data_IF_268248710264
#
_entry.id   IF_268248710264
#
_cell.length_a   1.000
_cell.length_b   1.000
_cell.length_c   1.000
_cell.angle_alpha   90.00
_cell.angle_beta   90.00
_cell.angle_gamma   90.00
#
_symmetry.space_group_name_H-M   'P 1'
#
loop_
_entity.id
_entity.type
_entity.pdbx_description
1 polymer ?
#
# COMPACT_ATOMS: atom_id res chain seq x y z
N UNK A 1 -22.78 -3.61 21.54
CA UNK A 1 -23.10 -2.27 20.54
C UNK A 1 -21.81 -1.63 20.34
N UNK A 2 -20.91 -1.25 20.87
CA UNK A 2 -19.96 -0.10 20.25
C UNK A 2 -18.79 -0.97 19.42
N UNK A 3 -18.02 -1.90 20.03
CA UNK A 3 -17.24 -2.65 19.97
C UNK A 3 -17.62 -3.79 18.38
N UNK A 4 -19.07 -4.19 18.81
CA UNK A 4 -19.13 -5.05 17.57
C UNK A 4 -19.18 -4.28 16.19
N UNK A 5 -19.86 -3.26 16.14
CA UNK A 5 -20.00 -2.76 15.26
C UNK A 5 -19.07 -2.25 14.77
N UNK A 6 -17.99 -1.39 15.24
CA UNK A 6 -16.54 -1.25 14.94
C UNK A 6 -15.82 -2.04 14.39
N UNK A 7 -16.39 -3.62 14.91
CA UNK A 7 -15.81 -4.55 14.42
C UNK A 7 -15.88 -5.25 12.96
N UNK A 8 -16.71 -4.23 12.22
CA UNK A 8 -17.62 -4.24 11.00
C UNK A 8 -16.58 -3.29 10.25
N UNK A 9 -16.10 -4.22 9.16
CA UNK A 9 -15.40 -3.20 7.93
C UNK A 9 -15.95 -2.22 7.11
N UNK A 10 -16.95 -1.72 7.00
CA UNK A 10 -17.85 -1.02 6.30
C UNK A 10 -18.27 -0.18 7.32
N UNK A 11 -17.87 0.21 8.61
CA UNK A 11 -18.46 1.21 9.78
C UNK A 11 -18.11 2.02 9.72
N UNK A 12 -16.58 1.65 10.53
CA UNK A 12 -15.42 2.67 11.03
C UNK A 12 -16.29 2.78 12.28
N UNK A 13 -15.48 4.10 12.49
CA UNK A 13 -15.82 4.38 14.23
C UNK A 13 -16.92 4.93 14.55
N UNK A 14 -17.62 4.70 15.64
CA UNK A 14 -18.69 4.68 15.93
C UNK A 14 -19.28 5.48 17.85
N UNK A 15 -19.61 6.42 17.73
CA UNK A 15 -20.13 7.14 19.45
C UNK A 15 -21.54 6.44 19.86
N UNK A 16 -21.45 5.30 20.52
CA UNK A 16 -22.73 4.78 21.20
C UNK A 16 -22.72 5.53 22.42
N UNK A 17 -24.31 6.38 22.31
CA UNK A 17 -24.93 6.85 23.65
C UNK A 17 -25.78 5.71 24.27
N UNK A 18 -26.83 5.92 25.58
CA UNK A 18 -27.97 5.35 25.97
C UNK A 18 -28.58 6.53 26.59
N UNK A 19 -30.12 6.87 25.84
CA UNK A 19 -30.78 8.01 25.97
C UNK A 19 -32.06 7.57 26.85
N UNK A 20 -32.11 6.27 26.85
CA UNK A 20 -32.97 5.88 28.24
C UNK A 20 -33.03 4.09 28.44
N UNK A 21 -32.62 4.12 29.63
CA UNK A 21 -32.65 2.61 30.29
C UNK A 21 -33.60 3.07 31.46
N UNK A 22 -34.86 2.47 31.01
CA UNK A 22 -36.03 2.57 32.00
C UNK A 22 -36.66 1.53 32.05
N UNK A 23 -36.50 0.77 32.95
CA UNK A 23 -36.84 -0.62 33.65
C UNK A 23 -38.20 -0.17 34.32
N UNK A 24 -39.45 -0.23 33.85
CA UNK A 24 -40.46 -0.19 34.53
C UNK A 24 -40.93 -1.40 34.95
N UNK A 25 -41.20 -1.41 36.34
CA UNK A 25 -41.53 -2.77 36.88
C UNK A 25 -42.82 -2.53 36.72
N UNK A 26 -43.72 -3.71 36.22
CA UNK A 26 -45.11 -3.38 35.32
C UNK A 26 -46.15 -3.85 36.41
N UNK A 27 -46.00 -3.61 37.58
CA UNK A 27 -46.95 -3.68 38.48
C UNK A 27 -47.22 -4.96 38.64
N UNK A 28 -47.05 -6.20 37.87
CA UNK A 28 -47.79 -7.26 38.54
C UNK A 28 -47.15 -8.12 39.39
N UNK A 29 -48.18 -7.96 40.52
CA UNK A 29 -47.87 -8.62 41.36
C UNK A 29 -48.17 -10.28 41.32
N UNK A 30 -47.50 -11.16 40.60
CA UNK A 30 -47.46 -12.40 40.05
C UNK A 30 -47.25 -13.24 41.42
N UNK A 31 -48.66 -14.01 41.38
CA UNK A 31 -48.63 -15.25 42.91
C UNK A 31 -47.18 -15.80 42.79
N UNK A 32 -46.47 -15.68 44.52
CA UNK A 32 -45.11 -16.36 44.27
C UNK A 32 -44.80 -17.76 43.56
N UNK A 33 -43.41 -17.53 42.96
CA UNK A 33 -42.75 -18.63 41.99
C UNK A 33 -42.67 -18.48 40.72
N UNK A 34 -43.17 -16.92 39.90
CA UNK A 34 -42.95 -16.44 38.73
C UNK A 34 -42.10 -15.25 38.57
N UNK A 35 -40.69 -15.40 38.38
CA UNK A 35 -39.94 -13.81 38.19
C UNK A 35 -40.71 -12.81 38.17
N UNK A 36 -40.55 -11.29 38.48
CA UNK A 36 -41.14 -9.73 38.34
C UNK A 36 -40.82 -9.80 37.16
N UNK A 37 -41.78 -9.54 35.79
CA UNK A 37 -41.44 -9.10 34.42
C UNK A 37 -41.10 -7.66 34.19
N UNK A 38 -39.46 -7.24 34.38
CA UNK A 38 -38.88 -6.04 34.40
C UNK A 38 -39.07 -5.74 32.78
N UNK A 39 -40.13 -4.88 32.39
CA UNK A 39 -40.32 -4.55 31.14
C UNK A 39 -38.82 -2.91 31.02
N UNK A 40 -38.14 -3.42 30.14
CA UNK A 40 -37.13 -1.85 30.17
C UNK A 40 -36.88 -1.70 28.55
N UNK A 41 -37.01 -0.62 28.32
CA UNK A 41 -36.67 -0.34 26.94
C UNK A 41 -35.60 0.66 27.09
N UNK A 42 -34.38 0.30 26.25
CA UNK A 42 -32.71 0.99 26.30
C UNK A 42 -32.81 1.04 24.50
N UNK A 43 -32.75 2.86 24.67
CA UNK A 43 -32.85 3.65 23.36
C UNK A 43 -31.33 4.23 23.52
N UNK A 44 -30.19 3.10 22.03
CA UNK A 44 -29.50 4.04 21.84
C UNK A 44 -29.31 4.51 20.60
N UNK A 45 -28.40 5.49 20.96
CA UNK A 45 -28.15 6.61 19.41
C UNK A 45 -26.82 6.35 18.94
N UNK A 46 -26.50 5.70 17.75
CA UNK A 46 -24.96 5.30 17.26
C UNK A 46 -25.17 6.77 16.15
N UNK A 47 -23.91 7.01 15.87
CA UNK A 47 -23.29 8.32 15.71
C UNK A 47 -21.81 7.43 14.77
N UNK A 48 -21.60 7.94 13.78
CA UNK A 48 -21.31 7.02 12.97
C UNK A 48 -20.19 8.34 12.80
N UNK A 49 -18.93 8.15 13.22
CA UNK A 49 -17.60 9.19 13.58
C UNK A 49 -16.76 9.86 12.35
N UNK A 50 -16.16 8.95 11.42
CA UNK A 50 -15.57 8.32 10.40
C UNK A 50 -16.14 8.22 8.89
N UNK A 51 -17.38 7.52 8.81
CA UNK A 51 -17.17 6.93 8.04
C UNK A 51 -19.01 8.41 6.81
N UNK A 52 -18.17 8.61 6.07
CA UNK A 52 -19.14 9.53 5.05
C UNK A 52 -20.43 9.41 4.33
N UNK A 53 -21.41 9.79 4.23
CA UNK A 53 -22.24 9.66 3.64
C UNK A 53 -23.63 8.79 4.09
N UNK A 54 -24.87 8.92 3.47
CA UNK A 54 -25.89 8.58 4.26
C UNK A 54 -25.54 6.97 4.13
N UNK A 55 -25.42 6.66 4.91
CA UNK A 55 -25.45 4.91 5.56
C UNK A 55 -27.17 4.50 5.37
N UNK A 56 -26.78 2.91 4.98
CA UNK A 56 -27.81 2.03 5.02
C UNK A 56 -28.12 2.08 6.69
N UNK A 57 -29.70 1.91 6.96
CA UNK A 57 -30.00 1.49 8.64
C UNK A 57 -29.24 0.44 9.01
N UNK A 58 -28.79 0.41 10.09
CA UNK A 58 -28.34 -0.66 10.73
C UNK A 58 -29.58 -1.82 10.60
N UNK A 59 -28.73 -2.89 10.04
CA UNK A 59 -29.95 -3.96 10.24
C UNK A 59 -30.06 -4.89 11.82
N UNK A 60 -30.66 -5.06 12.39
CA UNK A 60 -30.70 -6.22 13.84
C UNK A 60 -31.20 -7.60 13.18
N UNK A 61 -30.55 -8.65 13.63
CA UNK A 61 -30.76 -9.73 13.35
C UNK A 61 -30.87 -10.43 15.03
N UNK A 62 -32.00 -10.80 15.08
CA UNK A 62 -33.04 -11.69 16.13
C UNK A 62 -32.10 -13.03 16.20
N UNK A 63 -31.69 -13.71 14.67
CA UNK A 63 -31.41 -15.09 15.14
C UNK A 63 -30.25 -15.35 15.27
N UNK A 64 -28.95 -15.86 16.10
CA UNK A 64 -27.87 -15.94 16.44
C UNK A 64 -27.14 -16.95 14.79
N UNK A 65 -28.32 -17.47 13.62
CA UNK A 65 -27.65 -18.05 12.82
C UNK A 65 -27.42 -16.96 11.24
N UNK A 66 -28.02 -15.47 11.72
CA UNK A 66 -27.68 -14.69 10.68
C UNK A 66 -26.79 -14.87 10.36
N UNK A 67 -25.19 -14.29 10.75
CA UNK A 67 -24.30 -14.52 10.30
C UNK A 67 -23.85 -15.32 8.91
N UNK A 68 -24.53 -16.36 8.89
CA UNK A 68 -24.35 -17.44 7.84
C UNK A 68 -24.63 -17.68 6.62
N UNK A 69 -26.27 -16.58 6.48
CA UNK A 69 -26.87 -17.06 5.58
C UNK A 69 -27.67 -15.88 5.14
N UNK A 70 -27.10 -15.44 4.03
CA UNK A 70 -27.40 -14.32 3.00
C UNK A 70 -28.43 -14.66 1.96
N UNK A 71 -28.69 -16.36 2.19
CA UNK A 71 -29.78 -16.67 1.01
C UNK A 71 -30.54 -17.95 2.06
N UNK A 72 -31.44 -18.51 1.85
CA UNK A 72 -32.84 -19.53 2.46
C UNK A 72 -32.94 -19.05 3.58
N UNK A 73 -34.33 -18.32 3.43
CA UNK A 73 -35.30 -18.77 4.06
C UNK A 73 -36.18 -20.37 4.34
N UNK A 74 -36.55 -20.61 5.86
CA UNK A 74 -36.98 -21.47 6.46
C UNK A 74 -37.26 -21.19 7.66
N UNK A 75 -38.54 -20.84 7.67
CA UNK A 75 -40.12 -21.76 7.00
C UNK A 75 -41.03 -20.65 6.85
N UNK A 76 -41.82 -20.81 5.96
CA UNK A 76 -42.94 -20.38 5.40
C UNK A 76 -43.67 -19.04 5.98
N UNK A 77 -43.21 -18.50 6.45
CA UNK A 77 -44.13 -17.17 6.69
C UNK A 77 -42.96 -15.76 6.28
N UNK A 78 -43.52 -14.98 5.29
CA UNK A 78 -42.59 -14.02 4.22
C UNK A 78 -41.31 -13.61 5.05
N UNK A 79 -40.01 -14.07 4.16
CA UNK A 79 -38.84 -12.89 4.22
C UNK A 79 -39.56 -11.43 4.08
N UNK A 80 -39.61 -10.60 5.58
CA UNK A 80 -39.97 -9.44 5.48
C UNK A 80 -38.88 -8.72 4.82
N UNK A 81 -38.74 -8.38 3.96
CA UNK A 81 -37.96 -6.92 2.92
C UNK A 81 -37.33 -6.61 4.20
N UNK A 82 -36.55 -6.28 4.19
CA UNK A 82 -35.48 -4.42 5.02
C UNK A 82 -36.54 -3.17 4.69
N UNK A 83 -37.65 -3.17 5.98
CA UNK A 83 -38.51 -1.90 5.51
C UNK A 83 -38.33 -1.14 6.94
N UNK A 84 -38.53 0.12 6.81
CA UNK A 84 -37.66 1.19 7.32
C UNK A 84 -39.19 1.21 8.83
N UNK A 85 -38.60 0.69 10.10
CA UNK A 85 -39.73 0.65 11.20
C UNK A 85 -40.22 -0.24 11.70
N UNK A 86 -39.63 -1.75 11.61
CA UNK A 86 -39.96 -2.90 11.84
C UNK A 86 -39.38 -3.52 13.16
N UNK A 87 -40.12 -3.90 13.81
CA UNK A 87 -39.71 -4.45 14.69
C UNK A 87 -39.47 -5.68 15.15
N UNK A 88 -38.46 -6.14 15.27
CA UNK A 88 -37.89 -7.77 15.33
C UNK A 88 -38.30 -7.95 16.83
N UNK A 89 -38.43 -9.65 16.86
CA UNK A 89 -39.08 -10.40 18.29
C UNK A 89 -37.88 -11.21 18.21
N UNK A 90 -36.96 -10.60 19.46
CA UNK A 90 -35.95 -11.98 20.36
C UNK A 90 -36.31 -13.47 20.22
N UNK A 91 -35.74 -14.28 19.46
CA UNK A 91 -35.73 -15.87 19.73
C UNK A 91 -36.52 -16.19 21.11
N UNK A 92 -36.98 -15.51 22.60
CA UNK A 92 -37.66 -16.00 23.19
C UNK A 92 -38.88 -15.28 23.48
N UNK A 93 -39.94 -16.29 23.61
CA UNK A 93 -41.47 -15.76 23.67
C UNK A 93 -41.64 -14.33 24.37
N UNK A 94 -41.28 -13.60 24.68
CA UNK A 94 -41.29 -12.25 25.57
C UNK A 94 -41.54 -11.24 24.44
N UNK A 95 -42.37 -10.96 23.82
CA UNK A 95 -42.97 -9.08 23.48
C UNK A 95 -41.52 -8.29 23.16
N UNK A 96 -40.47 -8.60 22.92
CA UNK A 96 -39.45 -7.56 23.27
C UNK A 96 -39.06 -6.91 21.67
N UNK A 97 -39.27 -5.80 21.55
CA UNK A 97 -39.43 -4.67 19.60
C UNK A 97 -38.24 -4.28 19.97
N UNK A 98 -37.31 -4.78 18.62
CA UNK A 98 -36.12 -3.67 18.33
C UNK A 98 -36.60 -3.04 17.55
N UNK A 99 -36.40 -1.62 16.94
CA UNK A 99 -36.66 -0.62 15.94
C UNK A 99 -35.27 0.13 15.74
N UNK A 100 -34.60 0.53 14.54
CA UNK A 100 -34.02 0.90 14.15
C UNK A 100 -34.50 2.33 12.95
N UNK A 101 -34.34 3.45 13.35
CA UNK A 101 -34.94 4.49 13.19
C UNK A 101 -33.44 5.41 12.53
N UNK A 102 -33.56 6.56 11.80
CA UNK A 102 -32.45 7.59 11.01
C UNK A 102 -33.12 8.57 12.03
N UNK A 103 -31.95 9.29 13.04
CA UNK A 103 -32.32 10.67 13.38
C UNK A 103 -31.97 11.65 12.65
N UNK A 104 -30.60 11.48 11.95
CA UNK A 104 -30.34 12.46 11.26
C UNK A 104 -29.14 11.88 10.03
N UNK A 105 -29.75 12.64 8.51
CA UNK A 105 -28.79 12.37 7.73
C UNK A 105 -27.31 12.78 7.32
N UNK A 106 -26.16 12.25 7.03
CA UNK A 106 -24.95 12.67 7.09
C UNK A 106 -25.06 13.62 5.63
N UNK A 107 -23.79 14.79 5.92
CA UNK A 107 -23.92 15.63 4.55
C UNK A 107 -22.52 15.51 4.36
N UNK A 108 -21.69 14.93 4.66
CA UNK A 108 -20.25 14.08 4.37
C UNK A 108 -20.72 13.14 2.71
N UNK A 109 -19.44 13.50 2.20
CA UNK A 109 -19.12 13.37 0.88
C UNK A 109 -17.93 12.04 0.89
N UNK A 110 -17.74 10.78 0.58
CA UNK A 110 -16.68 10.25 0.53
C UNK A 110 -15.91 10.65 -0.73
N UNK A 111 -14.61 10.05 -0.69
CA UNK A 111 -13.74 10.99 -1.92
C UNK A 111 -14.07 9.88 -2.79
N UNK A 112 -13.85 10.97 -4.24
CA UNK A 112 -13.98 10.37 -5.16
C UNK A 112 -12.98 11.34 -6.19
N UNK A 113 -13.28 11.32 -7.68
CA UNK A 113 -12.60 11.67 -8.58
C UNK A 113 -11.33 11.29 -8.68
N UNK A 114 -10.19 12.71 -9.26
CA UNK A 114 -9.20 11.93 -10.08
C UNK A 114 -7.69 12.53 -9.35
N UNK A 115 -6.86 12.75 -9.13
CA UNK A 115 -5.38 13.31 -8.55
C UNK A 115 -4.74 12.66 -9.43
N UNK A 116 -3.21 14.09 -9.82
CA UNK A 116 -2.48 13.50 -10.38
C UNK A 116 -1.11 14.10 -9.68
N UNK A 117 0.49 13.40 -10.34
CA UNK A 117 1.14 13.70 -9.14
C UNK A 117 2.70 14.46 -10.18
N UNK A 118 3.12 15.31 -9.39
CA UNK A 118 4.01 16.01 -10.16
C UNK A 118 5.46 15.86 -9.63
N UNK A 119 6.83 15.76 -10.51
CA UNK A 119 8.13 15.40 -10.31
C UNK A 119 8.94 16.31 -11.00
N UNK A 120 9.54 17.03 -10.26
CA UNK A 120 10.59 18.26 -11.17
C UNK A 120 9.95 18.76 -12.13
N UNK A 121 8.43 19.39 -12.19
CA UNK A 121 8.60 19.70 -13.30
C UNK A 121 7.25 19.08 -14.22
N UNK A 122 7.30 17.79 -13.87
CA UNK A 122 6.34 17.04 -15.19
C UNK A 122 5.18 16.37 -14.14
N UNK A 123 4.11 16.55 -14.67
CA UNK A 123 2.84 15.82 -13.93
C UNK A 123 2.32 14.89 -14.48
N UNK A 124 1.94 13.66 -13.74
CA UNK A 124 1.24 12.66 -14.83
C UNK A 124 -0.27 13.13 -15.90
N UNK A 125 -0.65 11.95 -16.21
CA UNK A 125 -2.12 12.11 -16.47
C UNK A 125 -2.94 12.11 -15.20
N UNK A 126 -4.45 12.20 -15.10
CA UNK A 126 -5.24 12.27 -14.28
C UNK A 126 -5.36 10.50 -14.24
N UNK A 127 -5.02 10.21 -12.38
CA UNK A 127 -5.42 9.53 -12.24
C UNK A 127 -6.51 9.17 -10.93
N UNK A 128 -7.73 8.01 -11.43
CA UNK A 128 -8.81 7.96 -10.11
C UNK A 128 -8.18 7.76 -9.11
N UNK A 129 -8.85 7.89 -7.99
CA UNK A 129 -8.65 8.11 -6.35
C UNK A 129 -8.92 6.06 -6.57
N UNK A 130 -9.37 5.55 -7.02
CA UNK A 130 -9.18 3.90 -6.89
C UNK A 130 -8.01 3.63 -7.65
N UNK A 131 -7.32 4.29 -8.31
CA UNK A 131 -6.27 3.56 -9.00
C UNK A 131 -4.89 2.99 -8.34
N UNK A 132 -4.96 1.06 -8.96
CA UNK A 132 -4.20 0.34 -8.47
C UNK A 132 -2.64 1.27 -7.91
N UNK A 133 -1.68 0.41 -7.35
CA UNK A 133 -0.17 0.72 -7.89
C UNK A 133 0.42 0.58 -8.71
N UNK A 134 -0.10 -0.35 -9.75
CA UNK A 134 0.38 -0.82 -11.25
C UNK A 134 0.20 0.77 -11.64
N UNK A 135 -1.03 1.07 -11.56
CA UNK A 135 -1.27 2.44 -12.61
C UNK A 135 -0.46 3.31 -12.03
N UNK A 136 -0.59 3.80 -11.29
CA UNK A 136 0.67 4.93 -10.19
C UNK A 136 2.10 4.69 -10.95
N UNK A 137 2.62 3.31 -10.70
CA UNK A 137 3.87 3.00 -11.17
C UNK A 137 4.24 3.26 -12.47
N UNK A 138 3.33 2.79 -13.49
CA UNK A 138 3.42 3.42 -14.88
C UNK A 138 2.89 4.83 -15.17
N UNK A 139 2.07 5.60 -14.33
CA UNK A 139 2.19 6.93 -14.48
C UNK A 139 3.52 7.73 -14.34
N UNK A 140 4.39 7.16 -12.79
CA UNK A 140 5.35 8.02 -12.69
C UNK A 140 6.66 8.37 -13.74
N UNK A 141 6.84 6.12 -14.39
CA UNK A 141 7.45 5.98 -14.80
C UNK A 141 7.42 6.39 -16.71
N UNK A 142 6.41 7.30 -16.28
CA UNK A 142 5.97 7.74 -17.97
C UNK A 142 6.84 9.53 -17.84
N UNK A 143 7.03 9.75 -16.59
CA UNK A 143 7.74 11.02 -17.16
C UNK A 143 9.25 10.71 -17.42
N UNK A 144 9.47 11.83 -18.14
CA UNK A 144 11.16 11.36 -18.06
C UNK A 144 11.73 12.14 -17.16
N UNK A 145 11.28 12.75 -16.40
CA UNK A 145 12.16 12.76 -15.40
C UNK A 145 12.06 11.64 -13.91
N UNK A 146 11.34 10.19 -13.89
CA UNK A 146 11.92 9.41 -13.47
C UNK A 146 11.99 8.13 -14.40
N UNK A 147 13.08 7.49 -13.69
CA UNK A 147 13.41 5.67 -14.27
C UNK A 147 12.06 5.09 -13.52
N UNK A 148 12.74 4.64 -13.06
CA UNK A 148 11.70 3.06 -11.93
C UNK A 148 11.89 3.26 -10.89
N UNK A 149 10.36 2.57 -10.23
CA UNK A 149 9.72 2.95 -9.13
C UNK A 149 9.00 1.85 -8.31
N UNK A 150 9.19 1.61 -7.35
CA UNK A 150 8.38 0.65 -6.75
C UNK A 150 6.96 1.05 -5.94
N UNK A 151 6.14 0.54 -6.44
CA UNK A 151 4.83 1.28 -5.80
C UNK A 151 4.05 0.24 -4.78
N UNK A 152 3.52 0.86 -3.75
CA UNK A 152 2.51 -0.03 -3.09
C UNK A 152 1.35 0.66 -2.56
N UNK A 153 0.10 0.32 -2.35
CA UNK A 153 -0.99 1.03 -1.68
C UNK A 153 -2.25 -0.04 -0.92
N UNK A 154 -2.23 0.65 0.32
CA UNK A 154 -3.00 0.52 1.61
C UNK A 154 -4.57 -0.19 1.12
N UNK A 155 -5.28 -0.97 1.66
CA UNK A 155 -6.81 -1.22 1.21
C UNK A 155 -7.29 0.66 1.83
N UNK A 156 -8.18 0.65 0.78
CA UNK A 156 -8.93 2.04 1.17
C UNK A 156 -9.62 1.76 2.75
N UNK A 157 -9.84 3.34 3.12
CA UNK A 157 -10.46 3.20 4.74
C UNK A 157 -12.24 3.32 3.87
N UNK A 158 -12.67 3.70 5.03
CA UNK A 158 -14.39 4.11 4.53
C UNK A 158 -14.79 4.51 3.87
N UNK A 159 -14.03 5.73 3.57
CA UNK A 159 -14.34 7.02 2.81
C UNK A 159 -13.71 6.58 1.61
N UNK A 160 -13.14 5.32 1.38
CA UNK A 160 -12.14 5.22 -0.07
C UNK A 160 -11.01 6.22 0.01
N UNK A 161 -10.42 6.53 1.03
CA UNK A 161 -8.95 6.88 0.87
C UNK A 161 -8.40 5.83 0.95
N UNK A 162 -7.01 6.30 0.38
CA UNK A 162 -5.85 5.16 0.55
C UNK A 162 -4.54 5.78 0.05
N UNK A 163 -3.53 5.35 1.22
CA UNK A 163 -1.94 5.70 0.94
C UNK A 163 -1.25 4.58 -0.49
N UNK A 164 -0.49 5.29 -1.13
CA UNK A 164 0.74 4.67 -2.28
C UNK A 164 2.10 5.30 -1.54
N UNK A 165 2.78 4.17 -1.12
CA UNK A 165 3.94 4.30 -0.92
C UNK A 165 4.89 4.10 -2.14
N UNK A 166 5.98 4.80 -2.76
CA UNK A 166 6.20 5.31 -3.42
C UNK A 166 7.90 4.86 -3.18
N UNK A 167 8.78 3.94 -3.64
CA UNK A 167 9.99 3.54 -3.50
C UNK A 167 10.83 4.35 -4.69
N UNK A 168 12.12 5.70 -5.00
CA UNK A 168 12.86 5.89 -6.26
C UNK A 168 13.80 4.38 -6.11
N UNK A 169 14.01 3.49 -7.57
CA UNK A 169 14.97 2.88 -7.77
C UNK A 169 16.07 3.06 -8.38
N UNK A 170 16.03 4.29 -9.42
CA UNK A 170 16.56 4.85 -10.24
C UNK A 170 17.51 6.12 -9.58
N UNK A 171 16.55 7.25 -8.93
CA UNK A 171 17.00 8.21 -8.65
C UNK A 171 17.82 7.67 -7.22
N UNK A 172 18.97 8.24 -7.51
CA UNK A 172 19.89 7.62 -5.98
C UNK A 172 20.11 8.65 -4.86
N UNK A 173 20.16 8.71 -3.61
CA UNK A 173 20.49 9.85 -2.68
C UNK A 173 19.08 10.96 -2.46
N UNK A 174 19.54 12.07 -1.87
CA UNK A 174 18.19 12.79 -1.44
C UNK A 174 16.90 13.44 -3.05
N UNK A 175 15.98 12.62 -2.52
CA UNK A 175 15.08 13.08 -3.91
C UNK A 175 14.33 13.67 -3.98
N UNK A 176 14.00 14.86 -4.57
CA UNK A 176 12.96 15.90 -3.69
C UNK A 176 11.32 15.05 -3.87
N UNK A 177 10.39 15.51 -2.79
CA UNK A 177 9.56 15.17 -2.43
C UNK A 177 8.28 15.17 -3.79
N UNK A 178 7.54 14.35 -3.94
CA UNK A 178 6.22 14.74 -5.40
C UNK A 178 5.48 15.57 -4.35
N UNK A 179 4.97 16.39 -5.60
CA UNK A 179 3.73 17.02 -5.09
C UNK A 179 2.35 16.36 -5.94
N UNK A 180 1.35 16.23 -4.68
CA UNK A 180 0.07 15.82 -4.90
C UNK A 180 -0.74 16.59 -5.61
N UNK A 181 -1.58 16.92 -6.96
CA UNK A 181 -2.85 17.79 -7.02
C UNK A 181 -3.89 16.65 -7.06
N UNK A 182 -4.45 17.51 -5.81
CA UNK A 182 -5.89 17.41 -5.43
C UNK A 182 -7.22 17.56 -6.35
N UNK A 183 -7.07 19.07 -6.83
CA UNK A 183 -8.05 20.16 -7.91
C UNK A 183 -9.26 19.03 -7.73
N UNK A 184 -9.29 18.33 -8.57
CA UNK A 184 -10.42 17.22 -9.39
C UNK A 184 -10.59 16.06 -8.76
N UNK A 185 -10.31 16.16 -7.44
CA UNK A 185 -10.71 15.03 -6.44
C UNK A 185 -12.13 15.91 -6.11
N UNK A 186 -12.81 15.16 -5.41
CA UNK A 186 -14.25 15.40 -4.70
C UNK A 186 -14.39 14.41 -3.54
N UNK A 187 -15.31 15.08 -3.03
CA UNK A 187 -16.09 14.78 -1.33
C UNK A 187 -15.53 15.92 -0.57
N UNK A 188 -15.97 15.44 0.85
CA UNK A 188 -16.22 16.68 1.82
C UNK A 188 -14.70 16.36 2.45
N UNK A 189 -13.90 17.99 1.92
CA UNK A 189 -12.97 17.96 3.02
C UNK A 189 -11.67 17.00 2.67
N UNK A 190 -11.36 16.50 1.19
CA UNK A 190 -10.78 16.07 0.73
C UNK A 190 -9.46 16.74 0.34
N UNK A 191 -8.15 16.04 0.77
CA UNK A 191 -6.95 16.69 -0.24
C UNK A 191 -5.84 15.44 0.18
N UNK A 192 -5.10 15.69 -1.15
CA UNK A 192 -3.59 14.37 -0.99
C UNK A 192 -2.81 15.28 -0.77
N UNK A 193 -1.76 14.16 0.34
CA UNK A 193 -1.07 15.10 0.58
C UNK A 193 0.30 14.02 0.41
N UNK A 194 1.79 14.73 0.25
CA UNK A 194 2.99 13.93 0.51
C UNK A 194 3.68 13.74 1.80
N UNK A 195 4.53 13.03 1.81
CA UNK A 195 5.27 13.39 3.21
C UNK A 195 6.47 12.02 2.78
N UNK A 196 7.80 12.42 3.39
CA UNK A 196 8.76 11.52 3.13
C UNK A 196 8.75 10.49 4.04
N UNK A 197 8.84 9.21 3.82
CA UNK A 197 8.22 7.68 4.65
C UNK A 197 10.19 7.51 5.16
N UNK A 198 10.90 7.41 4.24
CA UNK A 198 12.47 7.33 4.04
C UNK A 198 13.44 8.08 3.68
N UNK A 199 14.06 8.81 3.91
CA UNK A 199 15.34 9.26 2.78
C UNK A 199 16.04 8.51 2.15
N UNK A 200 16.15 9.13 0.73
CA UNK A 200 17.48 8.14 0.19
C UNK A 200 18.59 8.34 0.31
N UNK A 201 19.56 7.44 0.37
CA UNK A 201 21.01 7.75 0.63
C UNK A 201 21.74 7.04 -1.11
N UNK A 202 22.85 8.21 -0.78
CA UNK A 202 23.52 7.71 -1.90
C UNK A 202 24.25 5.83 -1.64
N UNK A 203 24.45 4.76 -2.83
CA UNK A 203 25.33 3.60 -2.15
C UNK A 203 26.93 4.24 -1.79
N UNK A 204 27.49 3.38 -0.74
CA UNK A 204 28.73 3.75 -0.23
C UNK A 204 29.47 4.30 -1.13
N UNK A 205 29.83 3.70 -2.14
CA UNK A 205 31.11 3.92 -3.40
C UNK A 205 32.34 3.35 -2.95
N UNK A 206 32.17 2.21 -1.92
CA UNK A 206 33.24 1.66 -1.36
C UNK A 206 33.34 -0.06 -1.44
N UNK A 207 33.12 -0.97 -2.29
CA UNK A 207 33.35 -1.82 -2.81
C UNK A 207 34.78 -2.27 -2.61
N UNK A 208 35.08 -2.90 -2.08
CA UNK A 208 36.86 -2.61 -1.39
C UNK A 208 36.73 -4.25 -1.36
N UNK A 209 37.70 -4.88 -2.54
CA UNK A 209 38.22 -6.18 -1.78
C UNK A 209 39.51 -5.81 -1.52
N UNK A 210 40.32 -5.94 -0.29
CA UNK A 210 41.27 -5.24 0.50
C UNK A 210 42.89 -6.63 -0.09
N UNK A 211 42.26 -8.03 -0.22
CA UNK A 211 43.33 -8.98 -0.33
C UNK A 211 43.48 -8.61 -1.62
N UNK A 212 43.39 -7.75 -2.99
CA UNK A 212 44.16 -7.97 -4.44
C UNK A 212 44.26 -6.44 -5.27
N UNK A 213 44.79 -5.79 -4.44
CA UNK A 213 45.71 -4.17 -4.67
C UNK A 213 44.38 -3.47 -5.32
N UNK A 214 43.32 -3.69 -5.35
CA UNK A 214 41.72 -2.83 -6.11
C UNK A 214 41.72 -3.33 -7.61
N UNK A 215 40.48 -3.17 -7.78
CA UNK A 215 39.73 -1.85 -7.95
C UNK A 215 37.97 -2.34 -7.86
N UNK A 216 37.54 -1.71 -6.60
CA UNK A 216 36.01 -0.62 -6.82
C UNK A 216 35.63 0.15 -5.94
N UNK A 217 36.96 0.70 -5.38
CA UNK A 217 36.91 2.37 -4.98
C UNK A 217 36.93 3.49 -6.06
N UNK A 218 38.27 3.31 -6.33
CA UNK A 218 38.24 4.71 -7.48
C UNK A 218 39.38 4.37 -8.77
N UNK A 219 38.92 5.20 -9.80
CA UNK A 219 40.02 4.99 -10.89
C UNK A 219 40.50 6.36 -11.59
N UNK A 220 41.46 6.83 -11.73
CA UNK A 220 41.34 7.82 -13.22
C UNK A 220 41.90 7.39 -14.54
N UNK A 221 41.11 8.33 -14.79
CA UNK A 221 41.26 7.93 -16.72
C UNK A 221 41.92 9.22 -16.74
N UNK A 222 43.24 8.94 -17.08
CA UNK A 222 44.04 10.11 -17.81
C UNK A 222 44.21 10.43 -19.29
N UNK A 223 44.03 9.47 -19.92
CA UNK A 223 44.00 9.77 -21.59
C UNK A 223 42.64 10.29 -21.98
N UNK A 224 42.75 11.30 -22.45
CA UNK A 224 41.73 12.25 -22.98
C UNK A 224 41.08 11.72 -24.37
N UNK A 225 42.16 10.82 -25.23
CA UNK A 225 41.60 10.01 -26.28
C UNK A 225 40.87 9.42 -26.15
N UNK A 226 40.68 8.55 -25.05
CA UNK A 226 40.28 7.28 -24.74
C UNK A 226 39.59 7.09 -23.16
N UNK A 227 37.92 7.79 -23.31
CA UNK A 227 37.50 7.94 -21.95
C UNK A 227 37.03 6.74 -21.22
N UNK A 228 37.32 5.43 -21.69
CA UNK A 228 36.93 4.14 -21.62
C UNK A 228 37.40 3.63 -19.97
N UNK A 229 37.02 3.08 -19.22
CA UNK A 229 37.21 2.41 -18.31
C UNK A 229 36.73 0.60 -18.24
N UNK A 230 37.77 -0.14 -17.96
CA UNK A 230 37.00 -1.69 -18.18
C UNK A 230 37.43 -1.97 -16.43
N UNK A 231 36.31 -2.67 -15.75
CA UNK A 231 36.36 -2.68 -14.35
C UNK A 231 36.03 -4.57 -14.27
N UNK A 232 37.08 -4.92 -13.62
CA UNK A 232 37.62 -5.99 -13.83
C UNK A 232 37.06 -6.71 -12.21
N UNK A 233 36.99 -8.33 -12.31
CA UNK A 233 36.96 -8.42 -10.87
C UNK A 233 35.68 -8.50 -9.85
N UNK A 234 34.53 -8.43 -10.42
CA UNK A 234 33.31 -8.08 -10.38
C UNK A 234 32.33 -9.25 -9.89
N UNK A 235 31.30 -9.54 -9.31
CA UNK A 235 31.12 -10.48 -8.61
C UNK A 235 29.86 -10.81 -9.70
N UNK A 236 29.53 -12.05 -9.82
CA UNK A 236 27.75 -12.13 -10.71
C UNK A 236 26.87 -12.02 -9.88
N UNK A 237 25.45 -11.22 -10.66
CA UNK A 237 24.42 -11.20 -9.70
C UNK A 237 24.45 -10.00 -8.50
N UNK A 238 25.58 -9.21 -8.46
CA UNK A 238 25.92 -8.18 -7.25
C UNK A 238 25.46 -7.02 -8.16
N UNK A 239 24.47 -5.77 -7.90
CA UNK A 239 24.23 -5.04 -8.53
C UNK A 239 25.38 -4.09 -8.03
N UNK A 240 26.44 -3.27 -9.22
CA UNK A 240 27.19 -2.23 -9.12
C UNK A 240 27.09 -1.11 -9.60
N UNK A 241 27.05 -0.01 -8.60
CA UNK A 241 26.74 1.51 -8.93
C UNK A 241 27.80 2.41 -9.13
N UNK A 242 27.82 2.85 -10.14
CA UNK A 242 29.01 3.64 -10.53
C UNK A 242 28.69 5.30 -11.04
N UNK A 243 29.44 5.80 -10.71
CA UNK A 243 30.05 7.25 -10.60
C UNK A 243 30.92 8.43 -11.24
N UNK A 244 30.75 9.24 -11.79
CA UNK A 244 32.12 9.44 -12.46
C UNK A 244 31.96 10.90 -12.31
N UNK A 245 33.22 12.09 -12.04
CA UNK A 245 33.61 13.48 -12.17
C UNK A 245 34.68 13.88 -13.14
N UNK A 246 34.18 14.76 -13.74
CA UNK A 246 35.44 14.98 -14.41
C UNK A 246 36.23 16.16 -13.16
N UNK A 247 37.86 15.94 -13.68
CA UNK A 247 38.91 16.48 -12.79
C UNK A 247 40.24 17.48 -13.50
N UNK A 248 40.44 18.40 -13.25
CA UNK A 248 41.40 19.76 -14.02
C UNK A 248 41.96 20.01 -12.98
N UNK A 249 42.78 21.15 -13.48
CA UNK A 249 43.78 21.86 -12.44
C UNK A 249 43.23 22.31 -11.62
N UNK A 250 41.83 22.96 -11.74
CA UNK A 250 41.89 23.70 -10.90
C UNK A 250 40.81 23.07 -9.62
N UNK A 251 40.53 21.45 -10.10
CA UNK A 251 39.77 20.34 -9.20
C UNK A 251 38.40 19.64 -9.57
N UNK A 252 38.34 19.12 -8.88
CA UNK A 252 37.01 18.07 -9.24
C UNK A 252 35.82 18.45 -9.10
N UNK A 253 34.98 18.34 -10.74
CA UNK A 253 33.65 18.89 -10.77
C UNK A 253 32.80 18.12 -10.18
N UNK A 254 31.24 18.04 -9.94
CA UNK A 254 29.97 17.28 -9.55
C UNK A 254 30.33 15.77 -9.83
N UNK A 255 29.96 15.43 -8.94
CA UNK A 255 29.92 13.53 -9.60
C UNK A 255 28.35 13.74 -10.84
N UNK A 256 28.43 12.40 -11.37
CA UNK A 256 27.52 12.18 -12.25
C UNK A 256 27.22 10.99 -11.78
N UNK A 257 26.44 10.12 -11.77
CA UNK A 257 25.72 8.93 -11.80
C UNK A 257 25.38 8.30 -13.51
N UNK A 258 25.43 6.82 -13.40
CA UNK A 258 25.92 6.08 -14.74
C UNK A 258 24.02 6.23 -15.31
N UNK A 259 24.39 6.00 -16.43
CA UNK A 259 22.49 5.60 -17.00
C UNK A 259 22.54 4.34 -17.64
N UNK A 260 22.37 3.31 -17.22
CA UNK A 260 21.27 3.23 -15.85
C UNK A 260 22.38 3.69 -15.16
N UNK A 261 21.64 3.47 -13.53
CA UNK A 261 22.45 4.08 -12.59
C UNK A 261 23.15 2.38 -11.65
N UNK A 262 22.93 1.29 -12.31
CA UNK A 262 23.15 0.17 -11.77
C UNK A 262 23.39 -0.67 -13.25
N UNK A 263 24.10 -2.35 -12.86
CA UNK A 263 24.55 -3.53 -13.63
C UNK A 263 24.51 -4.59 -12.80
N UNK A 264 24.37 -5.37 -12.88
CA UNK A 264 24.47 -6.86 -12.44
C UNK A 264 25.17 -7.49 -13.32
N UNK A 265 26.21 -8.00 -13.13
CA UNK A 265 27.05 -9.14 -14.01
C UNK A 265 26.34 -10.17 -13.90
N UNK A 266 25.99 -10.39 -15.30
CA UNK A 266 25.53 -12.02 -15.24
C UNK A 266 26.16 -13.10 -16.04
N UNK A 267 26.40 -14.61 -15.22
CA UNK A 267 27.81 -15.33 -16.07
C UNK A 267 27.39 -15.51 -17.37
N UNK A 268 28.49 -15.45 -17.95
CA UNK A 268 28.69 -15.72 -19.25
C UNK A 268 29.09 -17.43 -19.76
N UNK A 269 28.62 -17.96 -20.63
CA UNK A 269 28.87 -19.41 -20.88
C UNK A 269 30.19 -19.61 -21.49
N UNK A 270 31.21 -19.88 -21.07
CA UNK A 270 32.56 -19.45 -21.42
C UNK A 270 32.25 -20.21 -22.94
N UNK A 271 33.33 -18.95 -23.87
CA UNK A 271 33.60 -19.91 -25.36
C UNK A 271 34.44 -21.05 -25.42
N UNK A 272 34.44 -21.32 -26.58
CA UNK A 272 35.37 -22.80 -26.93
C UNK A 272 36.53 -22.26 -26.33
N UNK A 273 37.68 -23.18 -26.13
CA UNK A 273 39.26 -23.04 -25.97
C UNK A 273 39.59 -22.51 -27.53
N UNK A 274 40.66 -21.50 -28.02
CA UNK A 274 41.42 -20.93 -29.13
C UNK A 274 43.23 -21.52 -28.38
N UNK A 275 43.24 -21.49 -29.47
CA UNK A 275 44.59 -21.74 -29.95
C UNK A 275 45.48 -23.43 -28.79
N UNK A 276 44.33 -24.42 -29.13
CA UNK A 276 44.96 -25.38 -28.45
C UNK A 276 45.96 -26.30 -29.42
N UNK A 277 46.69 -26.52 -28.83
CA UNK A 277 48.57 -27.38 -28.92
C UNK A 277 48.40 -28.46 -28.44
N UNK A 278 48.98 -29.25 -29.35
CA UNK A 278 49.01 -30.68 -28.50
C UNK A 278 50.82 -31.45 -29.67
N UNK A 279 51.78 -31.64 -28.30
CA UNK A 279 53.15 -31.55 -28.81
C UNK A 279 53.32 -33.13 -28.01
N UNK A 280 54.27 -33.85 -29.21
CA UNK A 280 54.93 -34.80 -28.05
C UNK A 280 55.53 -34.77 -27.41
N UNK A 281 55.73 -35.06 -26.15
CA UNK A 281 56.84 -35.49 -25.20
C UNK A 281 58.21 -36.26 -25.05
N UNK A 282 57.59 -37.85 -25.10
CA UNK A 282 58.33 -38.62 -25.15
C UNK A 282 57.25 -39.62 -25.83
N UNK A 283 57.32 -40.96 -25.47
CA UNK A 283 57.36 -42.59 -26.05
C UNK A 283 55.34 -42.72 -25.42
N UNK A 284 55.47 -41.87 -23.95
CA UNK A 284 54.24 -42.20 -23.69
C UNK A 284 53.37 -41.09 -22.87
N UNK A 285 53.85 -40.17 -23.40
CA UNK A 285 53.32 -38.12 -22.92
C UNK A 285 53.31 -37.35 -24.11
N UNK A 286 51.98 -36.34 -23.90
CA UNK A 286 51.93 -35.64 -24.69
C UNK A 286 51.96 -34.20 -24.03
N UNK A 287 52.20 -32.83 -24.30
CA UNK A 287 52.12 -32.06 -24.12
C UNK A 287 50.82 -31.20 -24.50
N UNK A 288 49.43 -31.38 -24.00
CA UNK A 288 48.34 -30.03 -24.44
C UNK A 288 48.82 -28.64 -24.18
N UNK A 289 48.96 -27.70 -25.06
CA UNK A 289 49.17 -26.24 -24.58
C UNK A 289 47.47 -25.23 -24.86
N UNK A 290 47.31 -24.07 -24.15
CA UNK A 290 46.43 -23.13 -24.55
C UNK A 290 47.49 -21.91 -24.84
N UNK A 291 47.69 -21.25 -26.01
CA UNK A 291 48.19 -19.90 -26.01
C UNK A 291 47.42 -18.80 -26.38
#
# INVERSE_FOLDING_TARGET
VQSELEALSTIGRVTVSVESAGVKDDGSEGIEWLEKRRTGTCLYRVTFDTNAGDLPMIAICGDPNCAVNHRSNVDGQGVQNFQRGVSFLPYDNKNSTANVTLVQKSTSVAVSGDFALEFRGQRTGYLPYTSSAYDVEAALEALSTIGSVAVSRTAPDENGGATWSITFLTELGDVPMLTADDLDMTGTAVSATTFLQRQGVFPPFNSLDPLNGLPLGSAAITDLADLDLTISKLETRVPYYVRVAAVNALGQGPWTMTTPPYVAPTPFRPGAPVNVSLAVLDATSLRLSLE
#
